data_IF_598616432593
#
_entry.id   IF_598616432593
#
_cell.length_a   1.000
_cell.length_b   1.000
_cell.length_c   1.000
_cell.angle_alpha   90.00
_cell.angle_beta   90.00
_cell.angle_gamma   90.00
#
_symmetry.space_group_name_H-M   'P 1'
#
loop_
_entity.id
_entity.type
_entity.pdbx_description
1 polymer ?
#
# COMPACT_ATOMS: atom_id res chain seq x y z
N UNK A 1 36.07 12.10 32.29
CA UNK A 1 35.83 10.37 32.23
C UNK A 1 35.02 9.97 31.39
N UNK A 2 34.99 9.11 30.89
CA UNK A 2 33.87 8.13 29.58
C UNK A 2 32.80 9.17 28.97
N UNK A 3 32.98 9.68 27.59
CA UNK A 3 32.07 10.12 26.42
C UNK A 3 31.74 8.49 26.44
N UNK A 4 30.70 8.50 27.08
CA UNK A 4 29.50 6.98 26.82
C UNK A 4 29.12 6.93 25.31
N UNK A 5 30.11 6.70 24.62
CA UNK A 5 29.86 6.35 23.40
C UNK A 5 28.49 5.60 22.75
N UNK A 6 27.44 6.42 22.36
CA UNK A 6 25.91 6.27 21.55
C UNK A 6 26.32 4.85 20.68
N UNK A 7 25.42 3.82 21.25
CA UNK A 7 25.53 2.50 20.40
C UNK A 7 24.72 3.01 19.08
N UNK A 8 26.06 2.57 17.92
CA UNK A 8 25.59 2.92 16.58
C UNK A 8 24.29 2.66 16.49
N UNK A 9 23.56 3.20 15.50
CA UNK A 9 22.38 3.10 15.34
C UNK A 9 22.02 1.79 13.94
N UNK A 10 20.76 1.10 14.26
CA UNK A 10 20.58 -0.07 13.46
C UNK A 10 20.33 0.34 12.11
N UNK A 11 20.71 0.18 11.19
CA UNK A 11 20.47 0.95 9.72
C UNK A 11 19.38 -0.26 8.63
N UNK A 12 18.39 0.70 8.54
CA UNK A 12 17.29 -0.47 7.98
C UNK A 12 16.93 0.35 7.35
N UNK A 13 17.05 -0.94 5.86
CA UNK A 13 16.32 0.03 4.74
C UNK A 13 15.07 -1.22 3.92
N UNK A 14 13.59 -0.10 4.16
CA UNK A 14 12.68 -0.63 3.43
C UNK A 14 12.83 -0.34 1.75
N UNK A 15 12.62 -1.61 0.72
CA UNK A 15 12.52 -1.25 -0.57
C UNK A 15 10.52 -1.45 -0.68
N UNK A 16 10.06 -0.25 -1.51
CA UNK A 16 9.14 0.01 -1.83
C UNK A 16 8.33 1.01 -0.85
N UNK A 17 7.87 1.85 -1.91
CA UNK A 17 6.63 3.29 -0.58
C UNK A 17 5.18 2.50 -0.99
N UNK A 18 5.12 1.28 -1.30
CA UNK A 18 3.51 1.40 -0.73
C UNK A 18 2.87 0.89 0.63
N UNK A 19 1.84 1.02 0.45
CA UNK A 19 1.27 0.66 1.76
C UNK A 19 1.84 0.15 3.01
N UNK A 20 2.67 -0.96 2.67
CA UNK A 20 3.15 -2.24 3.15
C UNK A 20 4.46 -1.45 4.02
N UNK A 21 5.28 -0.90 3.34
CA UNK A 21 6.65 -0.21 3.17
C UNK A 21 6.19 1.04 4.38
N UNK A 22 5.41 2.17 3.58
CA UNK A 22 5.37 3.30 4.29
C UNK A 22 4.40 3.09 5.82
N UNK A 23 3.66 2.26 6.12
CA UNK A 23 3.28 1.36 7.27
C UNK A 23 4.28 0.76 8.37
N UNK A 24 5.27 -0.14 7.88
CA UNK A 24 6.39 -0.27 8.39
C UNK A 24 7.24 1.22 9.07
N UNK A 25 7.66 2.10 7.58
CA UNK A 25 8.22 3.25 7.88
C UNK A 25 7.35 3.83 9.43
N UNK A 26 6.40 3.83 9.39
CA UNK A 26 5.48 4.89 10.70
C UNK A 26 5.81 3.98 11.94
N UNK A 27 6.13 3.20 11.79
CA UNK A 27 7.05 2.15 13.12
C UNK A 27 8.69 2.55 13.39
N UNK A 28 9.41 2.56 12.48
CA UNK A 28 10.64 2.30 12.41
C UNK A 28 11.00 3.32 12.86
N UNK A 29 10.04 4.40 12.44
CA UNK A 29 10.86 6.02 12.97
C UNK A 29 10.56 6.64 13.93
N UNK A 30 9.48 5.81 15.09
CA UNK A 30 9.51 5.99 16.21
C UNK A 30 10.64 5.58 16.84
N UNK A 31 11.57 4.76 16.64
CA UNK A 31 12.82 3.94 17.15
C UNK A 31 13.95 4.67 17.60
N UNK A 32 14.08 5.42 18.30
CA UNK A 32 15.29 6.33 18.28
C UNK A 32 16.90 5.55 18.23
N UNK A 33 16.93 4.35 17.79
CA UNK A 33 18.13 3.79 17.92
C UNK A 33 18.07 2.89 16.32
N UNK A 34 17.45 3.46 15.49
CA UNK A 34 17.08 2.99 14.00
C UNK A 34 17.39 4.18 13.49
N UNK A 35 17.87 4.17 11.97
CA UNK A 35 18.76 4.52 10.64
C UNK A 35 17.82 3.96 9.91
N UNK A 36 16.46 4.93 8.99
CA UNK A 36 16.18 4.68 8.28
C UNK A 36 16.00 5.21 7.08
N UNK A 37 15.88 4.55 5.81
CA UNK A 37 15.91 4.57 4.46
C UNK A 37 14.83 3.83 3.90
N UNK A 38 14.30 4.58 2.78
CA UNK A 38 13.29 4.02 2.33
C UNK A 38 13.38 4.48 0.52
N UNK A 39 13.25 2.72 -0.02
CA UNK A 39 13.65 3.29 -1.53
C UNK A 39 12.49 2.66 -2.52
N UNK A 40 12.24 4.11 -3.57
CA UNK A 40 11.42 3.61 -4.47
C UNK A 40 11.70 3.96 -5.37
N UNK A 41 10.98 2.39 -6.53
CA UNK A 41 11.04 3.04 -7.96
C UNK A 41 10.76 4.03 -8.85
N UNK A 42 9.56 4.68 -7.80
CA UNK A 42 8.85 5.29 -8.84
C UNK A 42 9.81 6.67 -8.82
N UNK A 43 9.71 7.35 -9.96
CA UNK A 43 9.76 9.05 -10.08
C UNK A 43 9.24 9.95 -9.59
N UNK A 44 7.85 9.30 -8.99
CA UNK A 44 7.04 10.02 -8.26
C UNK A 44 6.00 8.99 -7.35
N UNK A 45 5.42 9.43 -6.00
CA UNK A 45 4.51 8.90 -5.97
C UNK A 45 3.18 9.11 -6.71
N UNK A 46 3.17 8.75 -7.62
CA UNK A 46 1.49 9.05 -8.02
C UNK A 46 1.22 7.03 -8.70
N UNK A 47 0.38 6.59 -7.90
CA UNK A 47 -0.52 5.45 -8.32
C UNK A 47 -1.70 5.85 -9.36
N UNK A 48 -1.01 5.11 -10.26
CA UNK A 48 -2.21 4.95 -11.07
C UNK A 48 -3.23 3.81 -11.03
N UNK A 49 -4.75 4.33 -10.65
CA UNK A 49 -5.98 3.77 -10.61
C UNK A 49 -6.21 2.23 -10.54
N UNK A 50 -6.13 1.81 -8.94
CA UNK A 50 -6.84 1.00 -8.68
C UNK A 50 -7.29 1.47 -7.63
N UNK A 51 -9.08 1.25 -7.79
CA UNK A 51 -9.77 1.18 -6.38
C UNK A 51 -9.38 0.04 -5.84
N UNK A 52 -9.48 0.52 -4.30
CA UNK A 52 -9.08 -0.61 -3.43
C UNK A 52 -11.01 -0.65 -2.08
N UNK A 53 -10.82 -1.63 -1.65
CA UNK A 53 -11.38 -1.60 -0.32
C UNK A 53 -10.75 -1.21 0.93
N UNK A 54 -11.37 -0.44 1.89
CA UNK A 54 -11.08 -0.07 3.17
C UNK A 54 -11.98 -0.76 4.12
N UNK A 55 -11.54 -1.87 4.60
CA UNK A 55 -12.34 -2.83 5.63
C UNK A 55 -12.22 -2.66 6.80
N UNK A 56 -12.51 -3.37 7.79
CA UNK A 56 -12.60 -2.94 9.21
C UNK A 56 -11.38 -2.62 9.50
N UNK A 57 -10.75 -4.29 9.46
CA UNK A 57 -9.41 -3.97 10.17
C UNK A 57 -8.43 -3.39 9.32
N UNK A 58 -8.44 -2.76 8.38
CA UNK A 58 -7.70 -1.56 7.37
C UNK A 58 -7.63 -0.37 8.13
N UNK A 59 -9.14 -0.43 8.85
CA UNK A 59 -9.55 1.20 9.10
C UNK A 59 -8.90 0.76 10.77
N UNK A 60 -8.55 -0.13 11.63
CA UNK A 60 -8.18 -0.47 13.46
C UNK A 60 -6.68 -0.27 12.66
N UNK A 61 -5.87 -0.35 11.70
CA UNK A 61 -4.75 -0.61 11.18
C UNK A 61 -4.53 1.03 11.28
N UNK A 62 -5.14 1.97 10.96
CA UNK A 62 -4.98 3.09 10.11
C UNK A 62 -5.38 3.99 11.46
N UNK A 63 -5.77 3.46 12.73
CA UNK A 63 -5.76 4.03 14.41
C UNK A 63 -4.75 3.89 14.45
N UNK A 64 -4.47 2.43 15.01
CA UNK A 64 -3.12 1.93 15.25
C UNK A 64 -2.18 2.44 14.74
N UNK A 65 -1.87 2.97 13.89
CA UNK A 65 -0.68 3.61 12.93
C UNK A 65 -0.77 5.37 13.38
N UNK A 66 -2.00 5.62 13.55
CA UNK A 66 -2.25 7.20 14.01
C UNK A 66 -2.23 8.08 12.90
N UNK A 67 -2.93 7.42 11.60
CA UNK A 67 -3.20 8.00 10.37
C UNK A 67 -4.37 8.15 9.93
N UNK A 68 -5.24 7.32 10.40
CA UNK A 68 -6.66 7.60 10.42
C UNK A 68 -6.90 8.61 9.90
N UNK A 69 -6.56 9.83 10.44
CA UNK A 69 -7.23 10.92 10.23
C UNK A 69 -6.87 12.10 9.30
N UNK A 70 -5.82 11.30 8.45
CA UNK A 70 -4.72 12.09 7.49
C UNK A 70 -5.85 11.21 5.92
N UNK A 71 -7.10 10.93 6.13
CA UNK A 71 -7.46 10.72 5.40
C UNK A 71 -8.97 11.56 4.94
N UNK A 72 -8.90 12.25 4.03
CA UNK A 72 -10.20 13.23 3.86
C UNK A 72 -11.48 12.39 3.40
N UNK A 73 -12.71 12.62 4.32
CA UNK A 73 -13.77 11.85 4.15
C UNK A 73 -14.50 11.90 2.22
N UNK A 74 -14.35 13.21 2.29
CA UNK A 74 -14.62 13.67 0.76
C UNK A 74 -13.99 12.47 -0.12
N UNK A 75 -12.80 11.57 -0.03
CA UNK A 75 -12.21 11.12 -0.98
C UNK A 75 -12.34 9.55 -0.70
N UNK A 76 -13.02 9.19 0.11
CA UNK A 76 -13.56 7.56 0.27
C UNK A 76 -15.19 7.60 -0.16
N UNK A 77 -15.98 6.44 -0.81
CA UNK A 77 -17.48 6.20 -1.10
C UNK A 77 -17.53 5.32 0.46
N UNK A 78 -18.66 5.75 1.07
CA UNK A 78 -19.27 4.47 1.45
C UNK A 78 -20.68 4.66 1.16
N UNK A 79 -21.38 3.47 0.84
CA UNK A 79 -22.51 3.15 0.70
C UNK A 79 -23.60 3.41 1.60
N UNK A 80 -24.42 4.07 1.21
CA UNK A 80 -25.47 5.31 2.33
C UNK A 80 -26.57 3.71 3.15
N UNK A 81 -26.85 2.72 2.57
CA UNK A 81 -27.39 1.41 2.89
C UNK A 81 -26.80 1.10 3.90
N UNK A 82 -25.16 1.03 3.86
CA UNK A 82 -23.99 0.28 4.57
C UNK A 82 -24.40 -1.34 3.55
N UNK A 83 -24.64 -1.27 2.70
CA UNK A 83 -24.93 -2.72 1.71
C UNK A 83 -23.11 -2.90 1.14
N UNK A 84 -22.24 -3.14 1.45
CA UNK A 84 -21.02 -3.81 1.24
C UNK A 84 -21.75 -5.58 0.63
N UNK A 85 -22.02 -5.76 -0.39
CA UNK A 85 -22.38 -7.44 -1.07
C UNK A 85 -21.58 -7.97 -0.31
N UNK A 86 -20.55 -8.04 0.63
CA UNK A 86 -19.59 -8.38 1.75
C UNK A 86 -20.28 -8.08 3.15
N UNK A 87 -21.53 -8.74 2.87
CA UNK A 87 -22.31 -9.06 4.64
C UNK A 87 -21.33 -9.99 5.47
N UNK A 88 -20.01 -9.81 5.49
CA UNK A 88 -19.21 -10.44 6.41
C UNK A 88 -19.20 -9.86 8.10
N UNK A 89 -20.01 -10.61 8.63
CA UNK A 89 -20.24 -10.04 10.18
C UNK A 89 -20.40 -8.58 10.30
N UNK A 90 -20.65 -7.57 9.92
CA UNK A 90 -20.87 -6.71 10.98
C UNK A 90 -21.65 -6.10 11.51
N UNK A 91 -21.71 -7.24 12.74
CA UNK A 91 -22.42 -6.62 13.67
C UNK A 91 -21.66 -5.92 14.74
N UNK A 92 -21.84 -4.49 15.11
CA UNK A 92 -21.19 -4.39 16.10
C UNK A 92 -20.01 -2.94 15.55
N UNK A 93 -19.85 -2.84 13.90
CA UNK A 93 -19.01 -1.66 13.68
C UNK A 93 -19.45 -1.06 13.93
N UNK A 94 -18.28 0.07 14.49
CA UNK A 94 -18.05 1.57 14.59
C UNK A 94 -18.24 2.28 13.48
N UNK A 95 -19.23 3.46 13.16
CA UNK A 95 -19.04 4.21 12.07
C UNK A 95 -18.15 4.90 11.59
N UNK A 96 -16.79 4.64 11.89
CA UNK A 96 -15.49 5.21 11.60
C UNK A 96 -14.76 3.72 11.00
N UNK A 97 -15.03 2.38 11.52
CA UNK A 97 -14.75 1.69 10.58
C UNK A 97 -15.63 0.84 9.46
N UNK A 98 -16.85 1.88 8.67
CA UNK A 98 -17.42 1.34 8.11
C UNK A 98 -16.78 0.99 7.05
N UNK A 99 -16.85 -0.26 5.87
CA UNK A 99 -16.62 0.22 4.93
C UNK A 99 -16.29 0.85 3.96
N UNK A 100 -15.25 1.45 3.24
CA UNK A 100 -14.96 2.22 2.39
C UNK A 100 -14.62 2.22 0.98
N UNK A 101 -14.62 2.43 0.10
CA UNK A 101 -13.93 1.98 -1.14
C UNK A 101 -13.00 3.56 -1.34
N UNK A 102 -12.04 3.71 -1.94
CA UNK A 102 -10.75 4.86 -2.18
C UNK A 102 -10.20 4.61 -3.33
N UNK A 103 -9.48 5.38 -4.09
CA UNK A 103 -8.34 5.51 -5.11
C UNK A 103 -7.37 4.87 -3.75
N UNK A 104 -6.45 3.23 -4.40
CA UNK A 104 -4.96 3.40 -3.82
C UNK A 104 -4.13 4.45 -3.47
N UNK A 105 -4.33 5.50 -3.88
CA UNK A 105 -3.63 6.79 -3.93
C UNK A 105 -3.92 7.81 -2.71
N UNK A 106 -5.19 7.50 -2.13
CA UNK A 106 -5.62 7.83 -0.67
C UNK A 106 -5.34 7.19 0.26
N UNK A 107 -4.74 5.97 0.80
CA UNK A 107 -3.86 5.28 1.07
C UNK A 107 -2.74 5.62 1.57
N UNK A 108 -2.39 5.20 0.00
CA UNK A 108 -0.67 5.86 0.43
C UNK A 108 -0.25 7.05 0.78
N UNK A 109 -1.22 8.39 0.09
CA UNK A 109 -0.84 9.25 0.19
C UNK A 109 -1.37 9.70 2.24
N UNK A 110 -2.28 9.36 2.23
CA UNK A 110 -2.74 9.52 3.90
C UNK A 110 -1.30 8.46 5.44
N UNK A 111 -0.76 7.66 4.61
CA UNK A 111 0.14 6.96 5.26
C UNK A 111 1.29 7.60 4.97
N UNK A 112 1.90 8.20 4.04
CA UNK A 112 3.15 9.44 3.65
C UNK A 112 2.81 10.64 4.28
N UNK A 113 2.04 10.44 4.62
CA UNK A 113 1.94 12.42 5.82
C UNK A 113 2.72 12.15 7.09
N UNK A 114 2.21 11.11 7.89
CA UNK A 114 3.17 10.31 8.67
C UNK A 114 4.44 10.00 8.45
N UNK A 115 5.34 9.61 7.67
CA UNK A 115 6.57 9.49 7.34
C UNK A 115 7.27 10.41 7.20
N UNK A 116 8.47 10.79 7.77
CA UNK A 116 9.59 11.54 7.31
C UNK A 116 10.31 11.42 5.86
N UNK A 117 9.75 12.38 5.06
CA UNK A 117 10.17 11.99 3.88
C UNK A 117 11.74 12.66 3.37
N UNK A 118 12.62 13.13 4.24
CA UNK A 118 13.94 13.19 4.30
C UNK A 118 14.82 11.52 4.13
N UNK A 119 14.02 10.57 4.55
CA UNK A 119 14.21 9.21 4.60
C UNK A 119 13.62 8.49 3.21
N UNK A 120 13.21 8.99 2.35
CA UNK A 120 12.62 8.69 1.38
C UNK A 120 13.53 9.20 -0.40
N UNK A 121 13.76 8.09 -0.21
CA UNK A 121 14.79 7.99 -1.97
C UNK A 121 14.11 7.59 -3.22
N UNK A 122 13.31 8.42 -3.96
CA UNK A 122 12.45 8.30 -5.55
C UNK A 122 13.63 7.60 -6.63
N UNK A 123 13.07 7.01 -7.48
CA UNK A 123 14.11 6.42 -8.55
C UNK A 123 14.81 6.10 -8.63
N UNK A 124 14.44 4.83 -7.65
CA UNK A 124 15.62 4.11 -6.78
C UNK A 124 15.02 2.71 -6.84
N UNK A 125 15.35 2.04 -8.32
CA UNK A 125 15.36 0.48 -8.18
C UNK A 125 16.19 -0.34 -7.88
N UNK A 126 15.61 -1.00 -6.93
CA UNK A 126 17.39 -2.20 -6.07
C UNK A 126 17.38 -3.36 -7.47
N UNK A 127 18.36 -3.23 -7.70
CA UNK A 127 18.70 -4.66 -8.32
C UNK A 127 19.48 -5.86 -8.04
N UNK A 128 20.06 -5.27 -6.57
CA UNK A 128 21.11 -6.75 -6.79
C UNK A 128 20.72 -6.43 -5.01
N UNK A 129 21.78 -7.97 -4.45
CA UNK A 129 21.43 -7.65 -2.56
C UNK A 129 22.75 -8.52 -2.49
N UNK A 130 23.47 -8.20 -1.76
CA UNK A 130 24.88 -9.23 -1.05
C UNK A 130 25.13 -9.53 -0.19
N UNK A 131 25.14 -10.85 0.66
CA UNK A 131 25.52 -10.28 1.93
C UNK A 131 26.74 -10.38 2.21
N UNK A 132 27.31 -9.43 3.04
CA UNK A 132 29.27 -9.27 3.16
C UNK A 132 29.62 -9.89 4.55
N UNK A 133 30.66 -10.33 4.35
CA UNK A 133 31.40 -11.20 5.49
C UNK A 133 30.91 -10.80 7.03
N UNK A 134 30.93 -9.11 7.21
CA UNK A 134 30.49 -8.34 8.41
C UNK A 134 28.89 -8.70 8.71
N UNK A 135 27.86 -9.64 7.84
CA UNK A 135 26.41 -10.14 7.90
C UNK A 135 25.63 -8.51 8.04
N UNK A 136 26.01 -7.70 7.43
CA UNK A 136 25.29 -6.63 7.12
C UNK A 136 25.20 -7.21 5.02
N UNK A 137 24.09 -6.15 4.67
CA UNK A 137 23.47 -6.38 3.32
C UNK A 137 24.40 -5.01 2.56
N UNK A 138 24.83 -5.56 1.56
CA UNK A 138 25.05 -4.13 0.44
C UNK A 138 24.10 -4.15 -0.53
N UNK A 139 23.10 -3.25 -1.08
CA UNK A 139 22.45 -2.78 -2.04
C UNK A 139 22.92 -2.35 -2.91
N UNK A 140 22.54 -2.19 -4.43
CA UNK A 140 23.01 -1.74 -5.59
C UNK A 140 21.53 -1.46 -6.08
N UNK A 141 21.18 0.07 -7.06
CA UNK A 141 20.51 0.74 -7.27
C UNK A 141 20.72 0.87 -8.83
N UNK A 142 19.85 0.91 -9.90
CA UNK A 142 20.07 0.79 -10.99
C UNK A 142 20.48 2.30 -11.72
N UNK A 143 20.71 3.25 -10.60
CA UNK A 143 21.32 4.97 -10.76
C UNK A 143 22.45 4.41 -9.76
N UNK A 144 23.18 3.55 -10.27
CA UNK A 144 24.59 2.84 -9.92
C UNK A 144 24.39 3.52 -7.72
N UNK A 145 23.94 3.87 -7.38
CA UNK A 145 23.64 4.03 -5.92
C UNK A 145 23.70 2.66 -5.54
N UNK A 146 25.19 2.88 -4.12
CA UNK A 146 24.67 1.37 -3.28
C UNK A 146 24.29 2.12 -1.80
N UNK A 147 24.25 1.16 -1.15
CA UNK A 147 23.90 1.32 0.62
C UNK A 147 24.22 0.33 1.55
N UNK A 148 24.36 0.47 2.70
CA UNK A 148 25.09 -1.05 3.24
C UNK A 148 23.76 -0.69 4.60
N UNK A 149 23.42 -1.87 4.89
CA UNK A 149 22.39 -2.04 5.85
C UNK A 149 22.64 -2.86 6.79
N UNK A 150 21.91 -2.97 7.52
CA UNK A 150 21.96 -3.98 9.02
C UNK A 150 20.19 -4.88 8.74
N UNK A 151 20.17 -4.64 8.61
CA UNK A 151 17.91 -5.23 8.10
C UNK A 151 17.83 -4.43 6.56
N UNK A 152 17.17 -5.15 6.15
CA UNK A 152 16.53 -4.97 4.61
C UNK A 152 14.99 -5.76 4.86
N UNK A 153 14.13 -4.33 4.31
CA UNK A 153 12.47 -5.12 4.83
C UNK A 153 12.12 -4.86 3.20
N UNK A 154 11.64 -5.93 2.69
CA UNK A 154 10.95 -6.07 1.22
C UNK A 154 9.35 -5.78 1.28
N UNK A 155 9.13 -4.60 0.64
CA UNK A 155 7.93 -4.35 0.55
C UNK A 155 8.00 -3.91 -0.77
N UNK A 156 8.66 -4.38 -1.51
CA UNK A 156 8.62 -4.27 -3.47
C UNK A 156 7.21 -4.88 -4.36
N UNK A 157 6.11 -5.18 -3.92
CA UNK A 157 5.40 -5.53 -4.41
C UNK A 157 5.70 -7.06 -5.05
N UNK A 158 4.83 -7.77 -6.22
CA UNK A 158 4.67 -8.90 -6.77
C UNK A 158 5.90 -9.55 -6.99
N UNK A 159 6.92 -8.33 -7.84
CA UNK A 159 8.07 -8.79 -8.50
C UNK A 159 9.04 -8.72 -7.46
N UNK A 160 9.14 -8.73 -6.50
CA UNK A 160 9.95 -8.32 -5.52
C UNK A 160 11.51 -9.04 -5.47
N UNK A 161 12.53 -8.03 -6.24
CA UNK A 161 14.10 -8.44 -5.74
C UNK A 161 14.00 -9.06 -4.44
N UNK A 162 13.87 -8.50 -3.28
CA UNK A 162 14.06 -8.91 -1.55
C UNK A 162 13.72 -10.52 -1.81
N UNK A 163 12.28 -10.76 -2.41
CA UNK A 163 12.28 -11.86 -1.92
C UNK A 163 12.53 -13.06 -3.14
N UNK A 164 13.12 -12.81 -4.10
CA UNK A 164 14.44 -13.17 -5.08
C UNK A 164 15.27 -13.75 -4.25
N UNK A 165 16.12 -12.54 -3.84
CA UNK A 165 17.07 -13.05 -3.00
C UNK A 165 16.92 -14.11 -2.07
N UNK A 166 15.91 -13.48 -1.22
CA UNK A 166 15.63 -14.42 -0.20
C UNK A 166 15.46 -16.47 0.07
N UNK A 167 14.44 -15.65 -1.62
CA UNK A 167 14.55 -17.25 -1.74
C UNK A 167 14.32 -17.52 -3.39
N UNK A 168 15.34 -17.79 -3.86
CA UNK A 168 16.07 -17.97 -5.26
C UNK A 168 14.80 -18.74 -6.23
N UNK A 169 14.67 -19.83 -5.79
CA UNK A 169 13.64 -21.30 -6.28
C UNK A 169 12.33 -20.44 -6.29
N UNK A 170 11.93 -19.18 -6.18
CA UNK A 170 10.83 -18.96 -5.95
C UNK A 170 10.03 -18.33 -7.29
N UNK A 171 8.60 -18.63 -8.05
CA UNK A 171 8.13 -18.35 -9.09
C UNK A 171 7.35 -17.82 -9.17
N UNK A 172 6.67 -16.73 -9.78
CA UNK A 172 5.35 -15.91 -9.88
C UNK A 172 4.67 -17.07 -10.97
N UNK A 173 3.51 -17.54 -10.44
CA UNK A 173 2.61 -18.15 -11.65
C UNK A 173 1.58 -17.34 -12.09
N UNK A 174 0.74 -17.42 -13.58
CA UNK A 174 -0.51 -16.93 -14.00
C UNK A 174 -1.89 -17.57 -12.72
N UNK A 175 -2.67 -17.25 -12.45
CA UNK A 175 -3.50 -18.11 -11.97
C UNK A 175 -4.35 -18.18 -12.90
N UNK A 176 -4.28 -18.08 -14.30
CA UNK A 176 -5.24 -18.24 -14.98
C UNK A 176 -6.62 -17.57 -15.34
N UNK A 177 -6.50 -15.97 -14.46
CA UNK A 177 -7.94 -14.99 -14.61
C UNK A 177 -6.70 -14.23 -14.56
N UNK A 178 -7.71 -12.66 -15.49
CA UNK A 178 -7.56 -11.69 -15.48
C UNK A 178 -8.67 -10.96 -15.37
N UNK A 179 -8.11 -9.53 -14.88
CA UNK A 179 -8.99 -8.55 -14.33
C UNK A 179 -8.93 -7.09 -15.25
N UNK A 180 -10.23 -7.18 -16.26
CA UNK A 180 -10.15 -6.08 -17.01
C UNK A 180 -10.60 -4.85 -16.34
N UNK A 181 -10.53 -3.59 -16.18
CA UNK A 181 -10.85 -2.47 -15.08
C UNK A 181 -10.87 -1.37 -16.14
N UNK A 182 -11.88 -0.50 -15.73
CA UNK A 182 -12.15 1.02 -16.47
C UNK A 182 -12.99 1.60 -15.51
N UNK A 183 -12.73 3.11 -15.95
CA UNK A 183 -13.30 3.93 -15.01
C UNK A 183 -14.37 4.85 -15.64
N UNK A 184 -15.77 4.90 -15.26
CA UNK A 184 -17.00 5.14 -15.67
C UNK A 184 -17.23 6.51 -15.15
N UNK A 185 -18.36 7.77 -16.10
CA UNK A 185 -18.70 8.70 -15.08
C UNK A 185 -20.13 8.13 -14.27
N UNK A 186 -20.28 8.45 -13.02
CA UNK A 186 -21.18 8.00 -11.59
C UNK A 186 -22.53 8.49 -12.82
N UNK A 187 -22.66 9.23 -13.31
CA UNK A 187 -23.99 10.00 -13.82
C UNK A 187 -24.19 8.79 -15.41
N UNK A 188 -23.55 8.50 -15.97
CA UNK A 188 -23.72 7.16 -16.99
C UNK A 188 -24.10 6.13 -16.47
N UNK A 189 -23.41 5.67 -15.27
CA UNK A 189 -23.75 4.19 -14.76
C UNK A 189 -25.46 4.50 -14.48
N UNK A 190 -25.44 5.59 -13.47
CA UNK A 190 -26.60 5.58 -12.20
C UNK A 190 -27.89 6.27 -13.43
N UNK A 191 -27.61 6.60 -14.25
CA UNK A 191 -28.76 6.74 -15.62
C UNK A 191 -29.30 5.35 -16.08
N UNK A 192 -28.73 4.21 -16.13
CA UNK A 192 -29.14 2.79 -16.07
C UNK A 192 -30.50 2.32 -15.18
N UNK A 193 -31.80 2.52 -15.48
CA UNK A 193 -33.17 1.74 -14.42
C UNK A 193 -32.54 0.26 -13.90
N UNK A 194 -32.72 0.80 -12.71
CA UNK A 194 -32.42 0.03 -11.22
C UNK A 194 -30.88 -0.58 -11.43
N UNK A 195 -30.14 -0.21 -11.87
CA UNK A 195 -28.87 0.05 -11.24
C UNK A 195 -28.37 0.12 -9.80
N UNK A 196 -27.94 -0.58 -9.00
CA UNK A 196 -27.48 -0.27 -8.04
C UNK A 196 -26.73 0.68 -7.17
N UNK A 197 -26.90 1.81 -6.37
CA UNK A 197 -25.67 2.74 -6.15
C UNK A 197 -25.03 2.05 -4.83
N UNK A 198 -24.65 1.07 -5.57
CA UNK A 198 -24.01 0.29 -4.06
C UNK A 198 -22.60 -0.18 -5.11
N UNK A 199 -22.01 -1.42 -4.27
CA UNK A 199 -20.89 -1.95 -4.28
C UNK A 199 -21.12 -3.37 -4.83
N UNK A 200 -21.47 -3.48 -5.86
CA UNK A 200 -21.93 -4.75 -6.57
C UNK A 200 -20.85 -5.55 -7.50
N UNK A 201 -21.71 -7.00 -6.91
CA UNK A 201 -20.69 -7.94 -7.87
C UNK A 201 -21.49 -9.00 -8.58
N UNK A 202 -21.95 -9.27 -10.05
CA UNK A 202 -22.75 -9.70 -10.86
C UNK A 202 -21.60 -11.10 -11.33
N UNK A 203 -22.23 -12.60 -10.60
CA UNK A 203 -21.90 -13.56 -10.76
C UNK A 203 -22.25 -14.27 -12.73
N UNK A 204 -21.54 -14.59 -13.11
CA UNK A 204 -21.30 -15.28 -14.13
C UNK A 204 -22.20 -16.41 -13.87
N UNK A 205 -22.24 -17.51 -15.08
CA UNK A 205 -22.07 -19.26 -15.26
C UNK A 205 -20.82 -19.58 -14.94
N UNK A 206 -19.70 -19.29 -15.34
CA UNK A 206 -18.55 -19.29 -15.07
C UNK A 206 -17.89 -19.03 -13.96
N UNK A 207 -17.11 -19.86 -13.43
CA UNK A 207 -15.84 -18.87 -12.42
C UNK A 207 -15.09 -18.06 -12.75
N UNK A 208 -15.04 -17.64 -14.03
CA UNK A 208 -13.65 -16.79 -14.53
C UNK A 208 -14.32 -15.81 -14.89
N UNK A 209 -16.08 -15.79 -15.18
CA UNK A 209 -16.68 -14.41 -15.15
C UNK A 209 -17.21 -13.81 -14.03
N UNK A 210 -15.97 -13.22 -13.29
CA UNK A 210 -16.71 -11.77 -12.09
C UNK A 210 -16.66 -10.73 -12.31
N UNK A 211 -17.66 -10.03 -12.97
CA UNK A 211 -18.02 -8.12 -13.59
C UNK A 211 -18.50 -8.04 -11.48
N UNK A 212 -17.40 -7.05 -11.34
CA UNK A 212 -18.06 -6.16 -10.13
C UNK A 212 -17.58 -4.79 -10.32
N UNK A 213 -18.97 -4.29 -10.27
CA UNK A 213 -19.12 -2.53 -10.65
C UNK A 213 -19.00 -2.42 -9.05
N UNK A 214 -17.92 -1.16 -8.90
CA UNK A 214 -16.77 -0.36 -7.75
C UNK A 214 -17.37 1.06 -8.12
N UNK A 215 -17.88 1.48 -7.50
CA UNK A 215 -18.08 3.34 -7.43
C UNK A 215 -17.08 3.62 -6.62
N UNK A 216 -16.23 5.19 -6.85
CA UNK A 216 -15.09 5.68 -5.97
C UNK A 216 -15.59 7.13 -6.82
N UNK A 217 -15.45 7.49 -5.46
CA UNK A 217 -15.41 8.45 -5.63
C UNK A 217 -14.30 9.41 -6.39
N UNK A 218 -14.22 9.90 -7.94
CA UNK A 218 -12.95 10.67 -8.77
C UNK A 218 -13.74 12.12 -8.39
N UNK A 219 -12.64 12.34 -7.38
CA UNK A 219 -12.59 14.62 -7.58
C UNK A 219 -12.32 14.17 -9.16
N UNK A 220 -13.71 14.95 -9.73
CA UNK A 220 -13.20 15.48 -11.42
C UNK A 220 -12.60 16.85 -10.64
N UNK A 221 -10.75 16.80 -11.22
CA UNK A 221 -9.74 17.70 -10.92
C UNK A 221 -10.60 19.10 -11.55
N UNK A 222 -10.17 20.01 -10.53
CA UNK A 222 -9.84 21.55 -11.59
C UNK A 222 -8.73 21.84 -11.80
#
# INVERSE_FOLDING_TARGET
>A
MSNAGSKPKLRVAIIGAGPAGLGAAIEFQKLPFVDLRIYEQARELREVGAGISIQRNTWRMLDALGVYDNIDPSTIFSAADGHSVQHRGQHDTPPRHKHARALRTVLQQALLKAVDKTNLRLSSRLVEIRELPNKTLSLRFEDEHTDEVDLLIGADGVRSVVRQFSFPDHRISYTGTTAFRALVNADDILSIPNFPDAVTFWHGPTRNLRQSFKRFLVKSGK
#
